data_IF_057292506312
#
_entry.id   IF_057292506312
#
_cell.length_a   1.000
_cell.length_b   1.000
_cell.length_c   1.000
_cell.angle_alpha   90.00
_cell.angle_beta   90.00
_cell.angle_gamma   90.00
#
_symmetry.space_group_name_H-M   'P 1'
#
loop_
_entity.id
_entity.type
_entity.pdbx_description
1 polymer ?
#
# COMPACT_ATOMS: atom_id res chain seq x y z
N UNK A 1 -2.57 -0.15 -32.26
CA UNK A 1 -3.26 -0.83 -31.02
C UNK A 1 -2.63 -1.29 -29.90
N UNK A 2 -2.81 -0.73 -28.39
CA UNK A 2 -2.25 -1.30 -27.73
C UNK A 2 -2.65 -2.53 -27.19
N UNK A 3 -1.90 -4.11 -27.50
CA UNK A 3 -2.07 -5.22 -27.39
C UNK A 3 -2.15 -6.22 -25.95
N UNK A 4 -1.62 -4.90 -24.81
CA UNK A 4 -1.30 -5.22 -23.75
C UNK A 4 -1.83 -5.57 -22.40
N UNK A 5 -3.63 -5.30 -23.20
CA UNK A 5 -4.32 -5.66 -22.27
C UNK A 5 -5.30 -6.62 -22.92
N UNK A 6 -4.95 -7.14 -24.05
CA UNK A 6 -5.65 -7.95 -24.95
C UNK A 6 -5.73 -9.71 -24.47
N UNK A 7 -4.24 -9.72 -23.76
CA UNK A 7 -3.57 -11.07 -23.48
C UNK A 7 -4.27 -11.44 -22.16
N UNK A 8 -4.17 -10.37 -21.00
CA UNK A 8 -4.75 -10.93 -19.66
C UNK A 8 -6.15 -10.98 -19.97
N UNK A 9 -7.12 -10.22 -21.09
CA UNK A 9 -8.37 -10.16 -20.85
C UNK A 9 -8.75 -11.70 -21.33
N UNK A 10 -7.42 -12.13 -22.44
CA UNK A 10 -8.20 -13.67 -22.82
C UNK A 10 -7.43 -14.97 -21.97
N UNK A 11 -6.71 -14.34 -21.16
CA UNK A 11 -6.12 -15.40 -20.09
C UNK A 11 -4.64 -15.91 -20.91
N UNK A 12 -3.96 -15.15 -21.65
CA UNK A 12 -2.97 -15.30 -22.50
C UNK A 12 -1.97 -15.05 -21.71
N UNK A 13 -0.59 -15.68 -21.87
CA UNK A 13 0.44 -15.77 -21.04
C UNK A 13 1.30 -14.29 -22.01
N UNK A 14 1.47 -13.49 -20.63
CA UNK A 14 1.63 -11.92 -21.16
C UNK A 14 3.21 -11.90 -20.71
N UNK A 15 3.77 -11.76 -22.48
CA UNK A 15 5.26 -12.04 -22.59
C UNK A 15 5.90 -10.37 -22.50
N UNK A 16 4.45 -9.62 -22.79
CA UNK A 16 5.00 -7.91 -22.68
C UNK A 16 5.56 -7.58 -21.41
N UNK A 17 6.54 -6.79 -21.39
CA UNK A 17 7.57 -5.83 -20.83
C UNK A 17 7.20 -4.46 -20.49
N UNK A 18 6.40 -3.70 -21.06
CA UNK A 18 5.98 -2.51 -21.38
C UNK A 18 4.76 -2.10 -20.54
N UNK A 19 4.64 -1.01 -20.18
CA UNK A 19 3.79 -0.40 -19.58
C UNK A 19 2.72 -1.21 -19.42
N UNK A 20 1.99 -1.17 -17.92
CA UNK A 20 0.25 -1.72 -17.72
C UNK A 20 0.50 -3.27 -18.03
N UNK A 21 1.88 -3.87 -17.88
CA UNK A 21 1.87 -5.30 -17.50
C UNK A 21 2.44 -6.08 -16.65
N UNK A 22 2.19 -6.89 -16.33
CA UNK A 22 1.69 -7.50 -14.78
C UNK A 22 3.88 -7.08 -14.66
N UNK A 23 4.59 -7.41 -15.55
CA UNK A 23 6.13 -7.67 -15.03
C UNK A 23 6.79 -5.97 -14.95
N UNK A 24 6.40 -5.08 -15.69
CA UNK A 24 6.19 -3.78 -15.59
C UNK A 24 6.05 -3.70 -14.30
N UNK A 25 4.51 -4.05 -13.76
CA UNK A 25 3.69 -3.42 -12.42
C UNK A 25 5.15 -3.85 -11.07
N UNK A 26 4.79 -5.25 -11.44
CA UNK A 26 6.02 -5.71 -10.36
C UNK A 26 7.41 -4.75 -10.44
N UNK A 27 8.45 -4.97 -11.78
CA UNK A 27 9.84 -3.79 -11.16
C UNK A 27 9.56 -2.63 -10.67
N UNK A 28 8.36 -2.10 -10.80
CA UNK A 28 7.96 -0.40 -10.25
C UNK A 28 7.43 -0.48 -9.22
N UNK A 29 7.06 -1.49 -8.87
CA UNK A 29 7.06 -1.39 -7.00
C UNK A 29 8.14 -2.21 -6.67
N UNK A 30 8.89 -2.98 -6.96
CA UNK A 30 10.27 -3.14 -6.41
C UNK A 30 11.02 -2.25 -6.76
N UNK A 31 11.31 -1.37 -7.63
CA UNK A 31 11.94 -0.10 -7.60
C UNK A 31 11.69 1.17 -6.63
N UNK A 32 10.30 1.02 -6.31
CA UNK A 32 9.75 2.03 -5.05
C UNK A 32 10.48 1.43 -4.04
N UNK A 33 10.02 0.17 -3.71
CA UNK A 33 10.65 -0.24 -2.28
C UNK A 33 12.25 -0.59 -2.06
N UNK A 34 12.99 -0.12 -3.57
CA UNK A 34 14.58 -0.10 -2.94
C UNK A 34 14.62 1.21 -2.59
N UNK A 35 14.32 2.05 -3.10
CA UNK A 35 14.62 3.94 -2.99
C UNK A 35 14.16 4.32 -1.78
N UNK A 36 12.96 3.47 -1.22
CA UNK A 36 12.57 4.04 0.18
C UNK A 36 13.40 3.32 1.27
N UNK A 37 13.86 1.91 0.63
CA UNK A 37 14.83 1.41 1.93
C UNK A 37 16.07 1.96 1.79
N UNK A 38 16.77 2.94 0.42
CA UNK A 38 17.79 3.40 0.66
C UNK A 38 17.73 4.67 1.59
N UNK A 39 16.27 5.74 0.97
CA UNK A 39 15.93 6.53 2.32
C UNK A 39 16.15 6.42 3.79
N UNK A 40 15.29 5.04 3.70
CA UNK A 40 15.57 5.04 5.33
C UNK A 40 16.94 4.09 6.06
N UNK A 41 18.02 3.91 5.19
CA UNK A 41 19.33 3.19 5.58
C UNK A 41 20.20 4.58 5.90
N UNK A 42 19.55 5.49 4.62
CA UNK A 42 20.63 6.36 5.48
C UNK A 42 20.02 7.26 6.96
N UNK A 43 18.51 7.58 7.09
CA UNK A 43 18.26 7.99 8.11
C UNK A 43 18.57 7.61 9.27
N UNK A 44 18.52 6.35 9.33
CA UNK A 44 19.61 5.39 10.31
C UNK A 44 20.84 5.73 10.66
N UNK A 45 21.60 5.38 9.49
CA UNK A 45 22.92 5.90 9.55
C UNK A 45 22.96 7.45 9.86
N UNK A 46 22.22 8.56 9.87
CA UNK A 46 22.09 9.54 10.57
C UNK A 46 21.93 9.83 12.01
N UNK A 47 21.41 8.16 12.54
CA UNK A 47 20.98 8.68 13.82
C UNK A 47 19.55 8.79 14.02
N UNK A 48 18.64 8.48 12.85
CA UNK A 48 16.90 8.81 12.75
C UNK A 48 16.64 10.01 13.64
N UNK A 49 17.01 11.65 13.11
CA UNK A 49 17.38 12.71 13.59
C UNK A 49 15.49 13.00 13.63
N UNK A 50 15.05 14.07 14.95
CA UNK A 50 13.52 13.74 14.68
C UNK A 50 12.77 14.54 14.28
N UNK A 51 13.40 15.35 13.26
CA UNK A 51 12.98 16.08 12.34
C UNK A 51 12.80 16.05 11.16
N UNK A 52 13.35 14.70 11.20
CA UNK A 52 12.87 13.45 9.84
C UNK A 52 12.16 12.42 10.24
N UNK A 53 11.62 12.62 11.14
CA UNK A 53 10.48 11.53 11.58
C UNK A 53 9.18 11.75 10.86
N UNK A 54 8.49 12.31 10.16
CA UNK A 54 7.46 12.72 9.42
C UNK A 54 7.72 11.90 7.81
N UNK A 55 9.19 12.03 7.39
CA UNK A 55 9.78 11.40 5.80
C UNK A 55 10.19 10.12 5.94
N UNK A 56 10.65 9.64 7.34
CA UNK A 56 11.10 8.10 7.55
C UNK A 56 9.60 7.14 7.67
N UNK A 57 8.28 7.75 8.41
CA UNK A 57 7.07 7.36 8.58
C UNK A 57 6.83 7.64 6.96
N UNK A 58 6.99 8.19 6.50
CA UNK A 58 6.10 8.22 4.59
C UNK A 58 6.73 7.23 4.00
N UNK A 59 7.94 7.01 4.33
CA UNK A 59 8.93 5.96 3.67
C UNK A 59 8.68 4.40 3.75
N UNK A 60 8.15 4.21 4.73
CA UNK A 60 7.63 3.30 5.71
C UNK A 60 6.49 3.00 4.71
N UNK A 61 5.36 4.25 5.06
CA UNK A 61 4.08 4.30 4.25
C UNK A 61 3.90 3.52 2.63
N UNK A 62 5.50 3.74 1.71
CA UNK A 62 5.41 3.91 0.64
C UNK A 62 5.63 2.27 0.62
N UNK A 63 6.91 1.84 1.55
CA UNK A 63 7.05 -0.04 1.52
C UNK A 63 6.13 -0.69 1.80
N UNK A 64 5.18 -0.48 2.70
CA UNK A 64 4.08 -1.05 3.46
C UNK A 64 2.80 -1.13 1.73
N UNK A 65 2.43 -0.05 1.16
CA UNK A 65 1.61 -0.19 0.56
C UNK A 65 2.10 -0.54 -0.81
N UNK A 66 3.90 -0.67 -1.37
CA UNK A 66 3.92 -0.77 -2.08
C UNK A 66 4.06 -2.61 -2.58
N UNK A 67 4.04 -3.17 -1.03
CA UNK A 67 4.17 -4.54 -0.86
C UNK A 67 2.88 -5.07 -0.73
N UNK A 68 1.62 -4.59 -0.31
CA UNK A 68 0.64 -4.63 -0.27
C UNK A 68 -0.18 -4.76 -1.97
N UNK A 69 0.75 -3.79 -2.76
CA UNK A 69 -0.12 -3.90 -3.82
C UNK A 69 0.49 -5.10 -4.81
N UNK A 70 1.78 -5.24 -4.38
CA UNK A 70 2.51 -6.84 -4.88
C UNK A 70 1.66 -8.14 -4.27
N UNK A 71 1.27 -7.87 -3.18
CA UNK A 71 0.68 -9.50 -2.80
C UNK A 71 -0.48 -9.44 -3.12
N UNK A 72 -1.21 -8.03 -3.41
CA UNK A 72 -2.63 -8.65 -4.12
C UNK A 72 -2.96 -9.31 -5.67
N UNK A 73 -1.62 -8.88 -5.95
CA UNK A 73 -1.64 -9.32 -7.38
C UNK A 73 -1.02 -10.55 -7.95
N UNK A 74 0.01 -10.96 -6.51
CA UNK A 74 0.83 -11.77 -7.01
C UNK A 74 1.07 -12.55 -6.67
N UNK A 75 -0.07 -13.17 -5.21
CA UNK A 75 -0.19 -14.26 -4.32
C UNK A 75 -1.40 -14.88 -4.26
N UNK A 76 -1.92 -15.44 -3.21
CA UNK A 76 -3.29 -16.20 -2.97
C UNK A 76 -3.99 -14.46 -2.12
N UNK A 77 -5.28 -14.35 -2.44
CA UNK A 77 -6.02 -13.41 -1.39
C UNK A 77 -5.54 -13.90 0.11
N UNK A 78 -6.14 -12.71 0.74
CA UNK A 78 -5.86 -13.33 2.35
C UNK A 78 -7.14 -13.76 3.02
N UNK A 79 -7.67 -14.90 3.24
CA UNK A 79 -9.10 -15.59 3.87
C UNK A 79 -8.82 -15.41 5.36
N UNK A 80 -9.44 -14.43 6.16
CA UNK A 80 -9.39 -14.33 7.74
C UNK A 80 -9.84 -15.62 8.28
N UNK A 81 -10.74 -16.88 8.20
CA UNK A 81 -10.49 -17.99 8.39
C UNK A 81 -9.48 -18.78 7.92
N UNK A 82 -8.50 -18.42 7.33
CA UNK A 82 -7.57 -19.50 6.84
C UNK A 82 -5.90 -19.04 7.22
N UNK A 83 -5.01 -20.09 7.62
CA UNK A 83 -3.62 -20.02 8.22
C UNK A 83 -2.96 -19.29 7.11
N UNK A 84 -3.32 -18.78 5.58
CA UNK A 84 -3.25 -17.98 4.93
C UNK A 84 -1.41 -18.55 4.89
N UNK A 85 -0.76 -19.93 4.58
CA UNK A 85 0.13 -20.23 4.62
C UNK A 85 0.76 -20.19 2.55
N UNK A 86 0.04 -20.07 2.40
CA UNK A 86 0.53 -20.56 0.85
C UNK A 86 1.44 -19.14 0.49
N UNK A 87 2.47 -19.18 -0.49
CA UNK A 87 3.42 -18.38 -0.85
C UNK A 87 2.93 -16.68 -1.41
N UNK A 88 3.60 -15.75 -0.28
CA UNK A 88 3.29 -14.35 -0.46
C UNK A 88 4.76 -13.60 -1.64
N UNK A 89 4.66 -12.82 -0.97
CA UNK A 89 6.04 -11.94 -2.08
C UNK A 89 7.10 -11.74 -1.36
N UNK A 90 7.78 -11.68 -1.97
CA UNK A 90 9.60 -11.43 -1.07
C UNK A 90 9.56 -9.50 -0.43
N UNK A 91 9.51 -9.52 0.76
CA UNK A 91 9.04 -8.73 1.75
C UNK A 91 10.64 -7.93 2.33
N UNK A 92 10.99 -7.18 1.55
CA UNK A 92 12.52 -6.65 1.14
C UNK A 92 12.67 -4.55 2.04
N UNK A 93 13.17 -4.74 3.10
CA UNK A 93 13.40 -3.54 3.90
C UNK A 93 14.59 -3.51 4.31
N UNK A 94 15.85 -3.95 3.53
CA UNK A 94 17.12 -3.12 3.21
C UNK A 94 17.29 -3.33 1.53
N UNK A 95 18.25 -2.50 1.65
CA UNK A 95 18.69 -1.91 0.24
C UNK A 95 20.15 -2.97 -0.27
N UNK A 96 19.42 -3.18 -1.47
CA UNK A 96 20.11 -4.89 -2.33
C UNK A 96 21.89 -4.27 -2.38
N UNK A 97 22.38 -4.96 -1.81
CA UNK A 97 24.28 -4.69 -1.59
C UNK A 97 24.56 -5.68 -2.44
N UNK A 98 24.09 -6.72 -2.71
CA UNK A 98 24.94 -7.62 -3.71
C UNK A 98 24.12 -7.72 -5.30
N UNK A 99 24.49 -8.05 -6.33
CA UNK A 99 23.98 -8.28 -7.31
C UNK A 99 22.97 -9.49 -7.56
N UNK A 100 21.84 -9.85 -8.07
CA UNK A 100 21.26 -11.13 -7.78
C UNK A 100 20.93 -11.49 -6.78
N UNK A 101 20.59 -10.82 -5.87
CA UNK A 101 20.40 -11.18 -4.49
C UNK A 101 18.69 -12.13 -4.24
N UNK A 102 18.88 -12.97 -3.77
CA UNK A 102 17.56 -14.28 -3.54
C UNK A 102 17.14 -14.00 -2.26
N UNK A 103 15.43 -13.70 -2.60
CA UNK A 103 14.96 -13.02 -1.45
C UNK A 103 14.19 -14.55 -1.47
N UNK A 104 13.68 -14.95 -0.43
CA UNK A 104 12.34 -16.05 -0.08
C UNK A 104 11.36 -15.59 -0.18
N UNK A 105 10.14 -16.07 -0.42
CA UNK A 105 8.66 -15.88 -0.69
C UNK A 105 8.32 -16.20 0.69
N UNK A 106 8.05 -15.43 1.70
CA UNK A 106 7.31 -15.87 3.13
C UNK A 106 5.78 -15.95 2.69
N UNK A 107 4.96 -16.59 3.72
CA UNK A 107 4.03 -16.83 3.64
C UNK A 107 2.58 -15.42 2.99
N UNK A 108 1.80 -15.67 2.96
CA UNK A 108 0.85 -14.59 2.70
C UNK A 108 0.37 -13.85 3.99
N UNK A 109 0.35 -14.77 5.23
CA UNK A 109 0.30 -14.48 6.60
C UNK A 109 1.41 -13.32 6.74
N UNK A 110 2.77 -14.13 7.07
CA UNK A 110 3.54 -12.81 7.48
C UNK A 110 3.69 -11.54 6.56
N UNK A 111 3.53 -11.83 5.07
CA UNK A 111 3.61 -10.86 4.56
C UNK A 111 2.68 -9.70 5.13
N UNK A 112 1.38 -10.06 5.20
CA UNK A 112 0.31 -9.42 5.67
C UNK A 112 0.83 -8.71 6.76
N UNK A 113 1.67 -9.19 7.88
CA UNK A 113 1.68 -9.27 9.09
C UNK A 113 2.85 -7.88 9.09
N UNK A 114 3.73 -8.03 8.04
CA UNK A 114 4.83 -7.21 8.21
C UNK A 114 4.52 -5.98 7.03
N UNK A 115 3.48 -5.76 6.47
CA UNK A 115 2.93 -4.57 6.12
C UNK A 115 1.83 -4.20 6.72
N UNK A 116 0.96 -4.82 7.38
CA UNK A 116 0.56 -3.85 8.53
C UNK A 116 1.68 -3.39 9.69
N UNK A 117 2.89 -3.72 10.01
CA UNK A 117 3.80 -3.09 10.99
C UNK A 117 3.95 -2.23 10.37
N UNK A 118 4.74 -1.75 9.25
CA UNK A 118 5.03 -0.89 8.40
C UNK A 118 3.97 0.77 8.68
N UNK A 119 2.48 -0.52 8.19
CA UNK A 119 1.43 1.05 8.20
C UNK A 119 1.39 1.19 9.87
N UNK A 120 1.18 0.93 10.87
CA UNK A 120 1.03 0.73 12.31
C UNK A 120 1.97 1.66 12.88
N UNK A 121 3.41 0.80 12.34
CA UNK A 121 4.29 2.51 12.83
C UNK A 121 4.70 3.64 12.27
N UNK A 122 3.80 4.14 11.06
CA UNK A 122 4.07 5.11 10.16
C UNK A 122 2.87 6.04 10.62
N UNK A 123 1.80 5.30 10.23
CA UNK A 123 0.24 6.07 9.81
C UNK A 123 0.32 7.63 11.20
N UNK A 124 0.06 7.32 12.42
CA UNK A 124 0.32 8.86 13.34
C UNK A 124 1.34 9.25 13.54
N UNK A 125 2.60 9.29 12.87
CA UNK A 125 3.91 9.99 12.42
C UNK A 125 3.76 10.26 11.26
N UNK A 126 3.08 10.48 10.54
CA UNK A 126 2.86 11.45 9.14
C UNK A 126 2.78 12.99 9.44
N UNK A 127 3.27 13.69 9.22
CA UNK A 127 3.58 15.29 8.78
C UNK A 127 2.24 15.57 8.32
N UNK A 128 2.20 16.93 8.54
CA UNK A 128 0.79 18.08 7.87
C UNK A 128 1.51 17.73 6.75
N UNK A 129 0.51 18.22 5.91
CA UNK A 129 0.18 18.49 4.37
C UNK A 129 1.32 19.51 3.89
N UNK A 130 1.57 20.23 4.86
CA UNK A 130 2.24 22.10 4.79
C UNK A 130 3.93 21.55 4.50
N UNK A 131 4.71 20.02 5.14
CA UNK A 131 6.02 19.93 5.02
C UNK A 131 6.15 19.96 3.65
N UNK A 132 5.32 19.51 2.80
CA UNK A 132 5.33 19.48 1.23
C UNK A 132 5.17 20.36 0.41
N UNK A 133 5.68 20.48 -0.08
CA UNK A 133 5.65 21.39 -1.72
C UNK A 133 4.50 21.49 -2.45
N UNK A 134 4.38 19.64 -3.03
CA UNK A 134 3.14 19.11 -3.72
C UNK A 134 2.28 17.88 -2.96
N UNK A 135 1.46 18.39 -1.60
CA UNK A 135 0.79 17.35 -1.31
C UNK A 135 0.30 15.77 -1.44
N UNK A 136 -0.22 16.63 -2.83
CA UNK A 136 -1.00 15.40 -3.72
C UNK A 136 0.21 14.36 -4.16
N UNK A 137 1.41 14.60 -4.19
CA UNK A 137 2.43 13.01 -4.17
C UNK A 137 2.91 12.52 -3.06
N UNK A 138 2.46 12.91 -2.47
CA UNK A 138 2.49 12.41 -0.56
C UNK A 138 1.58 11.88 -0.27
N UNK A 139 2.12 10.71 0.77
CA UNK A 139 1.07 10.08 1.70
C UNK A 139 0.81 11.24 2.96
N UNK A 140 -0.24 11.66 2.23
CA UNK A 140 -1.37 12.70 3.39
C UNK A 140 -1.96 11.85 4.80
N UNK A 141 -2.22 12.72 5.77
CA UNK A 141 -2.71 11.84 6.59
C UNK A 141 -3.84 10.88 6.06
N UNK A 142 -4.66 11.72 5.27
CA UNK A 142 -5.85 11.14 4.78
C UNK A 142 -5.73 9.98 3.54
N UNK A 143 -4.77 10.43 3.21
CA UNK A 143 -4.11 9.48 2.14
C UNK A 143 -3.89 7.83 2.99
N UNK A 144 -3.09 8.15 4.15
CA UNK A 144 -2.84 6.60 4.82
C UNK A 144 -3.72 6.19 5.68
N UNK A 145 -5.02 6.82 5.92
CA UNK A 145 -6.06 6.16 6.28
C UNK A 145 -7.11 5.86 5.57
N UNK A 146 -7.10 6.30 4.48
CA UNK A 146 -7.69 5.80 3.10
C UNK A 146 -6.80 4.29 2.75
N UNK A 147 -5.70 4.38 2.68
CA UNK A 147 -4.91 2.97 2.60
C UNK A 147 -4.94 1.95 3.26
N UNK A 148 -5.16 2.51 4.75
CA UNK A 148 -5.69 1.63 6.01
C UNK A 148 -6.96 0.84 5.93
N UNK A 149 -8.06 1.86 5.59
CA UNK A 149 -8.94 1.16 5.74
C UNK A 149 -9.29 0.20 4.31
N UNK A 150 -8.66 0.45 3.18
CA UNK A 150 -8.43 -0.31 2.15
C UNK A 150 -7.74 -1.82 2.89
N UNK A 151 -6.68 -1.62 2.98
CA UNK A 151 -5.66 -2.92 3.80
C UNK A 151 -6.17 -4.01 4.86
N UNK A 152 -7.13 -3.38 5.30
CA UNK A 152 -8.01 -3.72 6.61
C UNK A 152 -9.23 -4.19 5.57
N UNK A 153 -9.88 -3.84 4.72
CA UNK A 153 -10.98 -4.79 3.65
C UNK A 153 -10.60 -5.49 3.09
N UNK A 154 -9.55 -5.46 2.56
CA UNK A 154 -8.83 -6.80 2.23
C UNK A 154 -8.21 -8.10 3.27
N UNK A 155 -8.21 -7.50 4.06
CA UNK A 155 -8.07 -8.40 5.67
C UNK A 155 -9.14 -8.60 6.05
N UNK A 156 -10.36 -8.42 5.99
CA UNK A 156 -11.36 -8.82 6.48
C UNK A 156 -11.94 -8.36 8.00
N UNK A 157 -11.09 -7.03 8.52
CA UNK A 157 -11.23 -6.97 9.51
C UNK A 157 -12.12 -5.54 9.29
N UNK A 158 -13.26 -5.43 9.43
CA UNK A 158 -14.17 -4.62 9.54
C UNK A 158 -14.34 -3.43 10.68
N UNK A 159 -13.89 -3.94 11.62
CA UNK A 159 -14.07 -2.71 12.93
C UNK A 159 -13.24 -1.73 12.46
N UNK A 160 -11.98 -2.36 11.92
CA UNK A 160 -10.67 -1.05 11.39
C UNK A 160 -11.39 -0.83 10.38
N UNK A 161 -11.60 -1.51 8.91
CA UNK A 161 -12.12 -0.48 8.33
C UNK A 161 -12.85 0.72 8.38
N UNK A 162 -14.00 0.89 9.12
CA UNK A 162 -14.82 1.95 9.84
C UNK A 162 -13.94 2.70 10.46
N UNK A 163 -13.16 2.13 11.36
CA UNK A 163 -11.92 3.30 12.06
C UNK A 163 -11.50 3.94 11.57
N UNK A 164 -10.70 3.40 10.45
CA UNK A 164 -9.97 4.56 9.40
C UNK A 164 -10.64 4.90 8.16
N UNK A 165 -11.70 4.59 7.58
CA UNK A 165 -12.75 5.48 6.85
C UNK A 165 -13.33 6.07 7.34
N UNK A 166 -13.68 6.29 8.92
CA UNK A 166 -14.08 7.71 9.97
C UNK A 166 -13.39 8.94 9.84
N UNK A 167 -11.98 8.60 9.64
CA UNK A 167 -11.07 9.35 9.89
C UNK A 167 -10.66 10.61 8.37
N UNK A 168 -10.84 9.89 7.20
CA UNK A 168 -11.32 10.47 5.97
C UNK A 168 -12.22 11.23 5.87
N UNK A 169 -13.81 10.54 5.81
CA UNK A 169 -15.25 10.66 6.07
C UNK A 169 -15.41 10.39 6.68
N UNK A 170 -15.50 11.67 8.16
CA UNK A 170 -16.51 11.86 9.08
C UNK A 170 -18.22 11.18 8.84
N UNK A 171 -18.77 10.77 9.04
CA UNK A 171 -19.75 10.15 8.90
C UNK A 171 -20.95 10.67 9.48
N UNK A 172 -21.61 11.78 9.20
CA UNK A 172 -22.70 12.93 9.34
C UNK A 172 -23.68 11.50 9.91
N UNK A 173 -24.01 12.15 11.24
CA UNK A 173 -24.68 11.18 12.19
C UNK A 173 -26.05 10.92 11.20
N UNK A 174 -26.18 10.93 10.50
CA UNK A 174 -27.80 10.84 9.77
C UNK A 174 -27.52 9.64 8.43
N UNK A 175 -26.44 9.40 8.66
CA UNK A 175 -26.16 7.81 7.99
C UNK A 175 -26.29 6.42 8.63
N UNK A 176 -26.40 6.93 9.91
CA UNK A 176 -27.30 5.68 10.80
C UNK A 176 -28.36 5.37 10.68
N UNK A 177 -28.46 4.29 9.44
CA UNK A 177 -30.34 3.74 9.33
C UNK A 177 -30.99 4.43 8.13
N UNK A 178 -30.82 5.19 7.52
CA UNK A 178 -31.57 5.79 6.08
C UNK A 178 -31.08 5.26 4.39
N UNK A 179 -32.11 5.18 4.12
CA UNK A 179 -31.99 5.36 2.27
C UNK A 179 -30.86 6.51 1.59
N UNK A 180 -30.28 6.65 2.74
CA UNK A 180 -29.48 8.26 2.20
C UNK A 180 -28.32 8.34 1.59
N UNK A 181 -28.18 7.11 1.06
CA UNK A 181 -26.73 6.68 0.12
C UNK A 181 -26.91 7.77 -1.47
N UNK A 182 -27.75 7.86 -1.98
CA UNK A 182 -28.00 8.67 -3.14
C UNK A 182 -27.39 10.40 -3.26
N UNK A 183 -26.80 10.56 -2.58
CA UNK A 183 -26.15 11.70 -2.42
C UNK A 183 -24.71 12.10 -2.04
N UNK A 184 -24.13 11.16 -2.25
CA UNK A 184 -22.50 11.28 -2.08
C UNK A 184 -22.07 11.54 -3.94
N UNK A 185 -21.57 12.86 -4.04
CA UNK A 185 -21.31 13.16 -5.24
C UNK A 185 -20.06 11.83 -5.74
N UNK A 186 -20.60 11.72 -7.01
CA UNK A 186 -19.59 11.33 -8.15
C UNK A 186 -17.88 11.92 -7.58
N UNK A 187 -17.99 12.79 -7.32
CA UNK A 187 -16.65 13.28 -6.65
C UNK A 187 -16.15 12.89 -5.62
N UNK A 188 -17.04 11.98 -4.77
CA UNK A 188 -16.41 11.60 -3.40
C UNK A 188 -16.13 10.34 -3.55
N UNK A 189 -16.63 9.48 -4.55
CA UNK A 189 -16.31 8.13 -5.05
C UNK A 189 -14.57 8.23 -5.87
N UNK A 190 -14.56 9.28 -6.71
CA UNK A 190 -13.26 9.39 -6.87
C UNK A 190 -11.93 8.72 -6.26
N UNK A 191 -11.73 9.72 -4.97
CA UNK A 191 -10.82 9.16 -4.43
C UNK A 191 -10.85 7.77 -3.28
N UNK A 192 -11.70 6.94 -3.88
CA UNK A 192 -11.67 5.58 -3.52
C UNK A 192 -11.13 4.88 -4.37
N UNK A 193 -10.30 5.16 -5.37
CA UNK A 193 -9.83 4.84 -6.65
C UNK A 193 -8.36 5.08 -6.96
N UNK A 194 -8.06 5.51 -5.58
CA UNK A 194 -6.27 5.80 -5.23
C UNK A 194 -5.54 4.24 -5.22
#
# INVERSE_FOLDING_TARGET
>A
ENNSNTDPFCWRDVEDETQDTPTWFWRKFYYSIAEVNHALKAAEEMGAPKEQEPYIAEAKMIRSFSHFMLVSLFAKFYDKDSDNSSPGVPYVTEPETVALAKYDRETVAKTYEKIEKDLIESIDKLGSDAIYTVPRYHFSRGAANAYASRFYLYKGDWGKVITYASKVFPMPSVFVGQEGAKNVSDRDLSLIHI
#
